data_IF_712422408334
#
_entry.id   IF_712422408334
#
_cell.length_a   1.000
_cell.length_b   1.000
_cell.length_c   1.000
_cell.angle_alpha   90.00
_cell.angle_beta   90.00
_cell.angle_gamma   90.00
#
_symmetry.space_group_name_H-M   'P 1'
#
loop_
_entity.id
_entity.type
_entity.pdbx_description
1 polymer ?
#
# COMPACT_ATOMS: atom_id res chain seq x y z
N UNK A 1 30.42 25.84 4.44
CA UNK A 1 29.61 25.25 2.82
C UNK A 1 29.52 23.56 2.83
N UNK A 2 30.18 22.97 3.66
CA UNK A 2 29.63 21.63 3.99
C UNK A 2 28.36 21.02 3.81
N UNK A 3 27.23 21.92 4.42
CA UNK A 3 26.29 21.81 4.67
C UNK A 3 24.95 21.36 3.27
N UNK A 4 25.46 22.32 1.80
CA UNK A 4 25.22 22.21 1.06
C UNK A 4 25.60 20.71 -0.18
N UNK A 5 26.58 20.25 0.26
CA UNK A 5 27.26 19.25 -0.50
C UNK A 5 26.52 18.12 -0.11
N UNK A 6 26.23 18.14 1.34
CA UNK A 6 25.34 16.75 1.88
C UNK A 6 23.92 16.65 1.24
N UNK A 7 23.24 18.00 0.95
CA UNK A 7 21.92 18.18 0.95
C UNK A 7 21.50 17.81 -0.94
N UNK A 8 22.82 17.99 -1.18
CA UNK A 8 22.56 17.55 -3.26
C UNK A 8 23.08 15.85 -3.06
N UNK A 9 24.18 15.62 -2.28
CA UNK A 9 24.32 13.95 -2.58
C UNK A 9 23.45 12.99 -2.04
N UNK A 10 22.57 13.72 -0.82
CA UNK A 10 21.60 12.64 -0.85
C UNK A 10 19.97 12.71 -1.78
N UNK A 11 20.12 14.18 -2.54
CA UNK A 11 18.67 14.22 -3.49
C UNK A 11 19.46 13.37 -4.78
N UNK A 12 20.40 13.32 -5.04
CA UNK A 12 20.72 12.44 -6.03
C UNK A 12 20.84 10.60 -5.59
N UNK A 13 21.14 10.53 -4.13
CA UNK A 13 20.63 8.94 -4.41
C UNK A 13 19.29 8.99 -3.81
N UNK A 14 18.45 9.30 -3.76
CA UNK A 14 16.90 9.48 -3.55
C UNK A 14 16.41 9.19 -4.89
N UNK A 15 17.21 10.04 -6.18
CA UNK A 15 17.06 10.04 -7.52
C UNK A 15 17.52 8.55 -7.93
N UNK A 16 18.56 8.26 -7.77
CA UNK A 16 19.21 7.10 -8.31
C UNK A 16 18.24 5.69 -7.73
N UNK A 17 17.66 5.95 -6.58
CA UNK A 17 16.69 4.79 -5.95
C UNK A 17 15.45 4.56 -6.33
N UNK A 18 15.14 6.08 -7.17
CA UNK A 18 13.89 6.04 -7.68
C UNK A 18 13.71 5.66 -9.12
N UNK A 19 15.55 5.82 -9.68
CA UNK A 19 15.28 5.23 -11.10
C UNK A 19 15.23 3.94 -10.93
N UNK A 20 16.46 3.47 -10.05
CA UNK A 20 16.71 1.69 -9.90
C UNK A 20 15.09 1.11 -9.73
N UNK A 21 14.82 1.54 -8.78
CA UNK A 21 13.25 1.06 -8.39
C UNK A 21 11.85 0.89 -9.51
N UNK A 22 12.36 2.26 -10.67
CA UNK A 22 10.80 2.06 -11.28
C UNK A 22 10.09 3.35 -11.05
N UNK A 23 10.35 3.44 -10.05
CA UNK A 23 9.40 4.83 -9.26
C UNK A 23 9.92 7.07 -9.84
N UNK A 24 10.52 6.81 -10.66
CA UNK A 24 10.80 8.09 -10.83
C UNK A 24 9.69 8.67 -11.30
N UNK A 25 8.73 8.50 -12.05
CA UNK A 25 7.54 9.28 -12.80
C UNK A 25 6.70 9.11 -11.82
N UNK A 26 6.58 8.21 -10.42
CA UNK A 26 6.09 8.70 -9.22
C UNK A 26 6.27 9.37 -8.09
N UNK A 27 7.67 9.91 -8.34
CA UNK A 27 8.47 10.90 -7.83
C UNK A 27 7.83 11.75 -8.15
N UNK A 28 7.92 12.16 -9.19
CA UNK A 28 7.68 13.57 -10.65
C UNK A 28 5.99 13.81 -10.19
N UNK A 29 5.19 12.35 -10.20
CA UNK A 29 3.94 13.05 -9.75
C UNK A 29 3.51 13.36 -8.37
N UNK A 30 4.57 12.90 -7.63
CA UNK A 30 4.10 13.48 -5.79
C UNK A 30 5.11 14.71 -5.75
N UNK A 31 5.93 15.31 -6.23
CA UNK A 31 6.60 16.73 -6.31
C UNK A 31 5.12 18.00 -7.01
N UNK A 32 4.93 17.36 -8.33
CA UNK A 32 3.67 18.04 -8.43
C UNK A 32 2.21 18.21 -7.61
N UNK A 33 2.01 17.21 -7.29
CA UNK A 33 1.00 17.18 -5.90
C UNK A 33 1.04 18.06 -4.73
N UNK A 34 2.40 18.22 -4.42
CA UNK A 34 2.72 19.29 -3.09
C UNK A 34 2.40 21.00 -3.65
N UNK A 35 2.55 21.10 -5.41
CA UNK A 35 2.08 22.14 -5.78
C UNK A 35 0.51 22.50 -5.70
N UNK A 36 0.10 21.08 -5.73
CA UNK A 36 -1.68 21.42 -6.10
C UNK A 36 -1.85 20.70 -7.46
N UNK A 37 -0.75 20.36 -7.88
CA UNK A 37 -1.05 19.84 -9.40
C UNK A 37 -0.84 18.37 -9.57
N UNK A 38 -2.09 17.21 -8.58
CA UNK A 38 -2.06 15.81 -8.45
C UNK A 38 -2.86 14.99 -10.02
N UNK A 39 -2.14 14.40 -11.00
CA UNK A 39 -2.91 13.70 -12.06
C UNK A 39 -2.06 12.40 -11.51
N UNK A 40 -3.44 11.25 -11.03
CA UNK A 40 -3.21 10.17 -10.15
C UNK A 40 -3.81 8.93 -11.06
N UNK A 41 -2.90 8.57 -12.32
CA UNK A 41 -3.42 7.39 -12.77
C UNK A 41 -3.38 6.31 -11.85
N UNK A 42 -4.58 5.03 -11.92
CA UNK A 42 -4.26 3.87 -10.91
C UNK A 42 -5.26 2.88 -11.68
N UNK A 43 -4.51 1.98 -11.24
CA UNK A 43 -5.13 0.50 -11.18
C UNK A 43 -5.83 0.30 -9.96
N UNK A 44 -7.39 -0.09 -10.41
CA UNK A 44 -8.30 -0.47 -9.36
C UNK A 44 -7.70 -2.38 -9.45
N UNK A 45 -7.54 -3.28 -8.89
CA UNK A 45 -7.60 -4.31 -8.44
C UNK A 45 -8.17 -5.28 -7.85
N UNK A 46 -8.67 -6.42 -8.23
CA UNK A 46 -9.10 -7.91 -7.84
C UNK A 46 -7.93 -9.39 -7.14
N UNK A 47 -7.92 -9.54 -6.09
CA UNK A 47 -7.65 -11.01 -6.17
C UNK A 47 -8.32 -12.02 -5.38
N UNK A 48 -7.75 -13.26 -5.25
CA UNK A 48 -8.68 -14.01 -4.47
C UNK A 48 -7.62 -15.21 -3.60
N UNK A 49 -7.74 -15.05 -2.53
CA UNK A 49 -6.63 -16.03 -1.61
C UNK A 49 -6.62 -17.04 -2.35
N UNK A 50 -7.51 -17.67 -2.91
CA UNK A 50 -7.79 -19.00 -3.75
C UNK A 50 -6.78 -19.21 -4.89
N UNK A 51 -6.72 -18.38 -5.53
CA UNK A 51 -5.89 -18.03 -6.57
C UNK A 51 -4.41 -17.43 -6.50
N UNK A 52 -4.13 -17.51 -5.50
CA UNK A 52 -2.60 -17.47 -4.81
C UNK A 52 -1.62 -18.59 -4.69
N UNK A 53 -0.47 -18.79 -5.46
CA UNK A 53 0.13 -20.07 -5.50
C UNK A 53 1.13 -19.74 -4.44
N UNK A 54 1.32 -21.03 -3.18
CA UNK A 54 2.14 -20.51 -1.98
C UNK A 54 3.14 -20.86 -2.59
N UNK A 55 3.90 -21.55 -3.27
CA UNK A 55 5.26 -21.44 -3.61
C UNK A 55 6.03 -20.05 -4.15
N UNK A 56 5.16 -19.58 -4.63
CA UNK A 56 5.52 -17.94 -5.15
C UNK A 56 5.75 -17.32 -4.07
N UNK A 57 5.46 -18.06 -2.64
CA UNK A 57 5.72 -16.77 -1.79
C UNK A 57 6.74 -17.58 -0.48
N UNK A 58 7.80 -16.98 -0.46
CA UNK A 58 9.16 -17.44 0.02
C UNK A 58 8.26 -17.11 1.44
N UNK A 59 8.77 -17.89 2.83
CA UNK A 59 9.09 -17.77 3.75
C UNK A 59 10.31 -16.87 4.24
N UNK A 60 10.44 -15.81 5.17
CA UNK A 60 11.68 -15.18 5.30
C UNK A 60 12.24 -15.90 6.22
N UNK A 61 13.50 -16.54 6.17
CA UNK A 61 14.70 -16.79 7.05
C UNK A 61 15.01 -15.83 8.25
N UNK A 62 13.41 -15.36 9.58
CA UNK A 62 13.63 -14.55 10.33
C UNK A 62 12.36 -15.39 11.11
N UNK A 63 12.30 -15.51 12.66
CA UNK A 63 11.42 -15.13 13.07
C UNK A 63 10.45 -14.60 13.35
N UNK A 64 9.03 -15.01 12.72
CA UNK A 64 8.57 -13.43 12.30
C UNK A 64 7.07 -13.94 12.91
N UNK A 65 6.17 -13.18 13.74
CA UNK A 65 4.96 -13.27 14.60
C UNK A 65 4.26 -12.64 13.81
N UNK A 66 2.90 -12.83 13.41
CA UNK A 66 1.78 -12.37 12.51
C UNK A 66 1.04 -12.00 14.02
N UNK A 67 0.29 -10.46 14.12
CA UNK A 67 -0.49 -10.52 14.92
C UNK A 67 -1.24 -8.94 14.93
N UNK A 68 -2.46 -8.98 15.22
CA UNK A 68 -3.37 -7.81 14.45
C UNK A 68 -3.07 -6.17 15.95
N UNK A 69 -2.80 -5.47 14.81
CA UNK A 69 -1.96 -4.16 16.13
C UNK A 69 -2.77 -3.21 16.86
N UNK A 70 -2.75 -3.57 18.27
CA UNK A 70 -3.39 -2.32 18.86
C UNK A 70 -3.26 -0.68 19.30
N UNK A 71 -3.13 -0.05 20.07
CA UNK A 71 -2.81 1.15 20.48
C UNK A 71 -1.43 1.74 20.32
N UNK A 72 -0.43 0.33 20.92
CA UNK A 72 0.74 0.77 21.26
C UNK A 72 1.49 1.25 19.87
N UNK A 73 1.43 -0.48 18.76
CA UNK A 73 2.05 -0.28 17.89
C UNK A 73 1.36 0.82 16.85
N UNK A 74 -0.04 1.11 16.30
CA UNK A 74 -0.23 2.30 15.84
C UNK A 74 0.16 3.45 16.32
N UNK A 75 0.67 3.71 17.82
CA UNK A 75 1.22 5.16 17.99
C UNK A 75 2.60 4.79 17.67
N UNK A 76 3.61 4.02 18.04
CA UNK A 76 4.84 3.58 17.26
C UNK A 76 4.95 4.08 15.80
N UNK A 77 4.15 3.66 15.08
CA UNK A 77 3.69 3.86 13.19
C UNK A 77 3.55 5.03 13.35
N UNK A 78 2.69 5.81 14.04
CA UNK A 78 2.66 7.21 13.55
C UNK A 78 3.84 7.99 13.61
N UNK A 79 4.58 7.90 14.42
CA UNK A 79 5.45 8.61 15.06
C UNK A 79 6.51 7.86 14.25
N UNK A 80 6.92 6.84 13.63
CA UNK A 80 8.14 6.39 12.78
C UNK A 80 8.12 6.56 11.38
N UNK A 81 7.53 6.86 10.86
CA UNK A 81 7.18 7.32 9.64
C UNK A 81 6.38 8.72 9.25
N UNK A 82 7.88 9.29 8.76
CA UNK A 82 7.28 10.70 7.93
C UNK A 82 6.15 10.66 6.56
N UNK A 83 5.06 11.36 7.13
CA UNK A 83 4.08 11.25 5.66
C UNK A 83 3.13 10.75 6.09
N UNK A 84 2.81 9.63 7.04
CA UNK A 84 1.79 8.67 7.28
C UNK A 84 0.91 9.44 8.34
N UNK A 85 0.88 10.43 8.44
CA UNK A 85 0.35 10.87 9.60
C UNK A 85 -1.31 11.32 8.51
N UNK A 86 -1.57 10.75 7.27
CA UNK A 86 -2.87 10.86 6.93
C UNK A 86 -3.92 10.52 7.96
N UNK A 87 -4.46 11.31 8.33
CA UNK A 87 -5.43 11.52 9.60
C UNK A 87 -6.86 10.23 8.96
N UNK A 88 -6.90 10.09 7.84
CA UNK A 88 -7.38 8.90 6.86
C UNK A 88 -7.34 6.98 7.38
N UNK A 89 -6.02 7.40 7.59
CA UNK A 89 -5.93 5.55 7.99
C UNK A 89 -6.30 5.57 9.67
N UNK A 90 -5.64 6.21 10.19
CA UNK A 90 -6.08 6.28 11.75
C UNK A 90 -7.73 6.54 12.58
N UNK A 91 -7.71 7.74 11.57
CA UNK A 91 -9.51 8.01 12.41
C UNK A 91 -10.14 6.85 12.10
N UNK A 92 -10.02 6.13 10.69
CA UNK A 92 -10.88 4.61 11.17
C UNK A 92 -10.61 3.36 11.59
N UNK A 93 -9.77 3.79 12.15
CA UNK A 93 -9.22 2.67 12.92
C UNK A 93 -10.35 1.76 14.06
N UNK A 94 -10.88 0.57 14.20
CA UNK A 94 -11.82 -0.03 14.60
C UNK A 94 -12.74 1.04 14.28
N UNK A 95 -13.05 1.57 12.87
CA UNK A 95 -14.88 1.75 12.30
C UNK A 95 -14.49 1.24 11.14
N UNK A 96 -14.23 -0.40 10.83
CA UNK A 96 -13.93 -0.98 9.29
C UNK A 96 -12.49 -0.80 9.20
N UNK A 97 -11.44 -0.26 10.05
CA UNK A 97 -9.80 -0.15 9.62
C UNK A 97 -9.67 -1.12 10.75
N UNK A 98 -8.58 -2.36 10.20
CA UNK A 98 -7.80 -2.93 11.15
C UNK A 98 -6.35 -3.25 10.88
N UNK A 99 -5.21 -3.09 11.43
CA UNK A 99 -3.82 -3.00 11.14
C UNK A 99 -3.46 -4.16 11.64
N UNK A 100 -2.79 -4.98 10.68
CA UNK A 100 -2.23 -6.44 11.18
C UNK A 100 -0.75 -6.21 10.05
N UNK A 101 0.50 -6.62 11.63
CA UNK A 101 1.80 -6.64 11.36
C UNK A 101 2.61 -7.97 11.86
N UNK A 102 3.53 -7.81 11.09
CA UNK A 102 4.57 -8.76 11.41
C UNK A 102 5.82 -8.07 12.72
N UNK A 103 5.87 -8.24 13.65
CA UNK A 103 7.26 -8.49 14.88
C UNK A 103 7.95 -9.51 14.59
N UNK A 104 9.16 -9.01 14.94
CA UNK A 104 10.63 -9.89 15.21
C UNK A 104 11.25 -9.24 16.48
N UNK A 105 11.13 -10.10 17.72
CA UNK A 105 10.97 -9.67 19.13
C UNK A 105 9.65 -9.08 19.24
N UNK A 106 10.44 -7.70 19.73
CA UNK A 106 9.54 -6.31 19.63
C UNK A 106 9.46 -5.58 18.84
N UNK A 107 10.09 -5.54 17.77
CA UNK A 107 10.55 -4.70 16.89
C UNK A 107 9.43 -5.34 15.41
N UNK A 108 8.82 -3.83 14.87
CA UNK A 108 7.64 -3.91 14.04
C UNK A 108 8.74 -3.94 12.46
N UNK A 109 8.29 -5.11 11.79
CA UNK A 109 8.90 -5.17 10.77
C UNK A 109 8.29 -4.60 9.76
N UNK A 110 6.88 -5.33 9.68
CA UNK A 110 6.28 -4.92 8.56
C UNK A 110 4.69 -4.61 9.00
N UNK A 111 3.65 -3.96 8.51
CA UNK A 111 2.16 -3.49 8.80
C UNK A 111 1.80 -3.53 7.38
N UNK A 112 0.18 -3.96 7.54
CA UNK A 112 -0.61 -3.89 6.37
C UNK A 112 -2.25 -3.07 7.11
N UNK A 113 -2.50 -2.21 6.59
CA UNK A 113 -4.24 -1.64 6.79
C UNK A 113 -4.89 -2.17 6.26
N UNK A 114 -5.84 -2.87 6.83
CA UNK A 114 -7.20 -3.50 5.90
C UNK A 114 -8.38 -2.93 6.09
N UNK A 115 -9.03 -3.02 4.87
CA UNK A 115 -10.16 -2.58 5.51
C UNK A 115 -11.78 -2.93 4.80
N UNK A 116 -12.26 -3.25 5.61
CA UNK A 116 -13.79 -4.36 5.60
C UNK A 116 -15.19 -3.86 5.37
N UNK A 117 -15.43 -2.29 5.04
CA UNK A 117 -16.22 -1.57 4.90
C UNK A 117 -16.43 -0.64 3.70
N UNK A 118 -16.81 -0.24 2.92
CA UNK A 118 -17.07 1.10 1.93
C UNK A 118 -16.61 1.49 2.44
N UNK A 119 -15.81 2.34 1.11
CA UNK A 119 -15.41 3.91 1.67
C UNK A 119 -15.36 4.82 0.61
N UNK A 120 -15.00 5.91 0.72
CA UNK A 120 -14.43 6.69 -0.42
C UNK A 120 -13.37 7.33 -0.47
N UNK A 121 -12.71 7.08 -1.77
CA UNK A 121 -11.18 7.78 -2.41
C UNK A 121 -11.30 8.10 -3.64
N UNK A 122 -11.14 9.41 -3.13
CA UNK A 122 -10.71 10.64 -4.41
C UNK A 122 -12.10 10.79 -4.91
N UNK A 123 -12.85 10.98 -3.84
CA UNK A 123 -14.24 11.10 -4.41
C UNK A 123 -15.33 9.65 -5.17
N UNK A 124 -14.78 9.10 -5.14
CA UNK A 124 -15.33 7.77 -5.81
C UNK A 124 -15.35 6.56 -4.44
N UNK A 125 -16.85 6.12 -4.49
CA UNK A 125 -17.32 5.03 -3.73
C UNK A 125 -16.76 3.43 -4.02
N UNK A 126 -16.22 3.40 -3.47
CA UNK A 126 -15.69 1.82 -3.54
C UNK A 126 -16.51 0.59 -2.73
N UNK A 127 -17.44 0.02 -3.24
CA UNK A 127 -18.17 -0.96 -2.41
C UNK A 127 -17.69 -2.28 -2.08
N UNK A 128 -17.83 -2.69 -0.99
CA UNK A 128 -17.33 -4.00 -0.36
C UNK A 128 -18.51 -4.72 0.45
N UNK A 129 -18.72 -6.07 0.24
CA UNK A 129 -19.65 -6.93 0.72
C UNK A 129 -18.68 -7.76 1.75
N UNK A 130 -18.99 -8.45 2.69
CA UNK A 130 -18.94 -9.22 3.72
C UNK A 130 -17.64 -9.81 3.82
N UNK A 131 -17.51 -10.30 2.63
CA UNK A 131 -16.52 -11.44 2.24
C UNK A 131 -15.48 -10.24 1.63
N UNK A 132 -15.67 -9.28 1.31
CA UNK A 132 -14.75 -8.87 0.26
C UNK A 132 -13.94 -7.68 1.18
N UNK A 133 -12.50 -7.20 1.27
CA UNK A 133 -11.82 -6.64 2.10
C UNK A 133 -10.87 -5.85 0.70
N UNK A 134 -10.49 -4.61 1.34
CA UNK A 134 -9.30 -3.32 0.88
C UNK A 134 -7.92 -3.29 1.77
N UNK A 135 -7.00 -3.91 0.88
CA UNK A 135 -5.72 -3.41 1.10
C UNK A 135 -5.43 -2.27 1.11
N UNK A 136 -5.66 -0.85 2.18
CA UNK A 136 -5.58 0.29 1.79
C UNK A 136 -3.92 0.68 1.88
N UNK A 137 -2.71 -0.06 2.51
CA UNK A 137 -1.97 0.53 3.15
C UNK A 137 -0.45 -0.32 3.84
N UNK A 138 0.44 -0.70 3.07
CA UNK A 138 1.38 -1.65 3.64
C UNK A 138 2.79 -1.15 3.18
N UNK A 139 3.39 -1.31 4.22
CA UNK A 139 4.53 -0.64 4.69
C UNK A 139 5.93 -1.70 5.40
N UNK A 140 7.14 -2.11 4.88
CA UNK A 140 8.01 -2.67 5.32
C UNK A 140 9.29 -1.63 5.90
N UNK A 141 9.56 -1.76 6.99
CA UNK A 141 11.02 -1.08 7.55
C UNK A 141 12.22 -1.53 7.21
N UNK A 142 12.71 -0.27 6.76
CA UNK A 142 14.04 0.11 5.24
C UNK A 142 15.01 -1.20 5.77
N UNK A 143 15.32 -1.79 7.30
CA UNK A 143 16.84 -2.91 7.36
C UNK A 143 15.78 -4.37 7.14
N UNK A 144 14.51 -4.21 7.03
CA UNK A 144 13.97 -5.87 6.26
C UNK A 144 13.71 -5.76 4.77
N UNK A 145 13.81 -4.76 4.73
CA UNK A 145 13.91 -4.79 2.87
C UNK A 145 14.28 -5.07 1.98
N UNK A 146 13.54 -6.31 1.30
CA UNK A 146 14.33 -6.66 -0.14
C UNK A 146 14.92 -8.48 0.35
N UNK A 147 13.94 -8.53 2.25
CA UNK A 147 14.22 -10.22 2.44
C UNK A 147 12.41 -11.28 2.21
N UNK A 148 11.51 -10.67 0.99
CA UNK A 148 10.45 -11.24 0.56
C UNK A 148 9.47 -10.89 1.45
N UNK A 149 9.74 -10.01 2.79
CA UNK A 149 8.12 -9.74 3.72
C UNK A 149 7.11 -9.23 3.47
N UNK A 150 6.91 -8.46 2.40
CA UNK A 150 6.01 -8.19 2.01
C UNK A 150 5.09 -9.26 1.69
N UNK A 151 5.35 -9.52 0.20
CA UNK A 151 4.95 -11.13 -0.38
C UNK A 151 4.66 -11.82 1.14
N UNK A 152 4.91 -12.14 2.07
CA UNK A 152 5.26 -12.74 3.08
C UNK A 152 4.15 -12.60 3.93
N UNK A 153 3.51 -10.96 4.54
CA UNK A 153 2.64 -10.19 5.53
C UNK A 153 1.91 -10.71 4.62
N UNK A 154 1.41 -10.42 3.66
CA UNK A 154 -0.29 -10.10 2.67
C UNK A 154 -0.54 -11.26 2.82
N UNK A 155 0.19 -12.71 2.61
CA UNK A 155 -0.07 -14.22 2.42
C UNK A 155 -0.66 -14.69 4.05
N UNK A 156 0.07 -14.22 4.63
CA UNK A 156 -0.61 -14.30 6.06
C UNK A 156 -1.50 -13.65 6.55
N UNK A 157 -2.41 -12.44 5.98
CA UNK A 157 -3.29 -11.79 6.24
C UNK A 157 -4.65 -12.47 5.18
N UNK A 158 -3.78 -12.97 3.83
CA UNK A 158 -5.13 -14.13 3.08
C UNK A 158 -5.16 -15.15 4.17
N UNK A 159 -4.25 -16.00 4.65
CA UNK A 159 -4.77 -17.46 5.36
C UNK A 159 -5.86 -16.61 6.91
N UNK A 160 -5.10 -15.30 7.75
CA UNK A 160 -5.98 -14.71 8.88
C UNK A 160 -7.42 -14.30 8.26
N UNK A 161 -7.15 -14.36 6.76
CA UNK A 161 -9.00 -13.13 6.96
C UNK A 161 -10.14 -14.67 5.92
N UNK A 162 -9.06 -15.65 5.50
CA UNK A 162 -9.84 -16.41 5.01
C UNK A 162 -10.85 -17.82 6.15
N UNK A 163 -10.22 -17.30 7.14
CA UNK A 163 -10.75 -18.33 8.47
C UNK A 163 -11.73 -17.58 8.85
N UNK A 164 -12.23 -16.17 8.68
CA UNK A 164 -13.32 -15.43 8.68
C UNK A 164 -14.22 -15.25 7.56
N UNK A 165 -14.29 -16.44 6.60
CA UNK A 165 -14.75 -16.25 5.73
C UNK A 165 -14.62 -14.98 4.41
N UNK A 166 -13.41 -14.26 4.34
CA UNK A 166 -13.05 -13.19 3.39
C UNK A 166 -12.52 -14.23 2.50
N UNK A 167 -12.41 -14.02 1.03
CA UNK A 167 -11.67 -14.34 -0.21
C UNK A 167 -11.48 -13.48 -0.88
N UNK A 168 -11.88 -12.39 -1.17
CA UNK A 168 -11.91 -11.89 -2.40
C UNK A 168 -11.24 -10.03 -1.24
N UNK A 169 -10.38 -9.78 -2.46
CA UNK A 169 -9.29 -8.35 -1.51
C UNK A 169 -9.25 -7.56 -3.24
N UNK A 170 -9.29 -6.44 -2.61
CA UNK A 170 -8.96 -5.33 -3.72
C UNK A 170 -8.03 -4.57 -3.01
N UNK A 171 -7.71 -3.63 -3.95
CA UNK A 171 -5.84 -2.43 -4.02
C UNK A 171 -6.16 -1.40 -4.69
N UNK A 172 -5.88 -0.52 -4.59
CA UNK A 172 -5.28 0.37 -5.62
C UNK A 172 -3.88 0.29 -6.12
N UNK A 173 -3.25 0.11 -7.17
CA UNK A 173 -1.59 0.55 -7.18
C UNK A 173 -1.61 1.74 -8.49
N UNK A 174 -1.01 3.18 -7.81
CA UNK A 174 -0.57 4.14 -8.78
C UNK A 174 0.00 3.33 -10.04
N UNK A 175 0.09 3.76 -11.24
CA UNK A 175 0.08 3.19 -12.38
C UNK A 175 1.84 3.51 -13.18
N UNK A 176 2.67 4.32 -11.95
CA UNK A 176 3.70 4.63 -12.02
C UNK A 176 4.39 4.09 -10.83
N UNK A 177 3.81 3.58 -10.30
CA UNK A 177 4.23 2.76 -9.47
C UNK A 177 4.93 1.06 -9.49
N UNK A 178 5.48 0.55 -10.39
CA UNK A 178 5.68 -0.45 -11.08
C UNK A 178 6.50 -1.50 -10.39
N UNK A 179 6.71 -0.82 -8.77
CA UNK A 179 7.07 -1.62 -7.86
C UNK A 179 5.76 -2.50 -6.94
N UNK A 180 4.82 -1.35 -7.05
CA UNK A 180 3.54 -2.07 -6.36
C UNK A 180 2.71 -3.30 -7.46
N UNK A 181 2.53 -2.90 -8.87
CA UNK A 181 2.33 -3.46 -10.07
C UNK A 181 2.76 -4.84 -10.01
N UNK A 182 4.56 -4.75 -10.04
CA UNK A 182 4.90 -6.23 -9.80
C UNK A 182 4.78 -6.86 -8.69
N UNK A 183 4.48 -6.22 -7.53
CA UNK A 183 4.51 -7.00 -6.44
C UNK A 183 2.99 -8.07 -6.18
N UNK A 184 1.49 -7.15 -6.63
CA UNK A 184 0.23 -7.71 -7.00
C UNK A 184 0.50 -8.91 -8.01
N UNK A 185 0.92 -8.96 -8.95
CA UNK A 185 1.15 -10.00 -10.10
C UNK A 185 1.39 -11.12 -9.36
N UNK A 186 2.62 -11.34 -8.00
CA UNK A 186 2.61 -12.48 -7.39
C UNK A 186 1.26 -12.94 -6.78
N UNK A 187 0.30 -12.21 -6.31
CA UNK A 187 -1.09 -12.25 -5.76
C UNK A 187 -1.81 -12.56 -7.39
N UNK A 188 -1.63 -13.15 -8.16
CA UNK A 188 -2.36 -12.81 -9.04
C UNK A 188 -3.96 -12.04 -9.32
N UNK A 189 -3.05 -10.83 -8.97
CA UNK A 189 -3.77 -9.47 -8.54
C UNK A 189 -4.54 -9.49 -10.02
N UNK A 190 -5.75 -8.71 -10.94
CA UNK A 190 -6.25 -8.46 -11.87
C UNK A 190 -6.46 -7.16 -12.04
N UNK A 191 -6.18 -6.32 -12.99
CA UNK A 191 -6.86 -4.56 -12.54
C UNK A 191 -8.51 -4.90 -13.16
N UNK A 192 -9.29 -4.41 -12.94
CA UNK A 192 -10.94 -3.90 -13.17
C UNK A 192 -10.65 -2.97 -13.99
N UNK A 193 -10.39 -2.01 -13.16
CA UNK A 193 -10.18 -1.12 -14.35
C UNK A 193 -8.72 0.09 -14.28
N UNK A 194 -8.79 0.93 -14.99
CA UNK A 194 -7.49 2.30 -14.62
C UNK A 194 -8.13 3.25 -15.27
N UNK A 195 -8.12 4.25 -14.07
CA UNK A 195 -8.64 5.07 -13.16
C UNK A 195 -7.70 6.52 -13.98
N UNK A 196 -7.76 7.70 -13.52
CA UNK A 196 -7.37 8.70 -13.98
C UNK A 196 -8.24 9.51 -12.78
N UNK A 197 -7.61 9.61 -11.30
CA UNK A 197 -8.09 11.20 -10.84
C UNK A 197 -7.01 12.15 -10.93
N UNK A 198 -7.90 13.50 -10.80
CA UNK A 198 -7.31 14.83 -11.04
C UNK A 198 -7.60 15.28 -10.09
N UNK A 199 -6.73 15.92 -8.92
CA UNK A 199 -6.99 16.81 -7.91
C UNK A 199 -6.28 18.57 -8.02
N UNK A 200 -7.15 19.45 -8.34
CA UNK A 200 -6.66 20.42 -8.55
C UNK A 200 -6.32 21.39 -7.14
N UNK A 201 -5.05 22.11 -6.87
CA UNK A 201 -5.24 23.63 -5.68
C UNK A 201 -6.20 22.70 -3.99
N UNK A 202 -5.83 21.28 -3.93
CA UNK A 202 -5.91 20.52 -2.94
C UNK A 202 -7.68 20.38 -2.55
N UNK A 203 -8.82 21.17 -3.84
CA UNK A 203 -9.81 21.43 -3.49
C UNK A 203 -10.73 20.60 -4.48
N UNK A 204 -10.13 20.92 -5.37
CA UNK A 204 -11.34 19.81 -6.37
C UNK A 204 -10.94 18.65 -6.99
N UNK A 205 -11.89 17.79 -6.85
CA UNK A 205 -10.97 16.46 -7.36
C UNK A 205 -12.28 15.46 -8.15
N UNK A 206 -11.35 15.42 -9.74
CA UNK A 206 -12.24 14.16 -10.49
C UNK A 206 -12.01 12.95 -10.20
N UNK A 207 -12.32 11.73 -10.95
CA UNK A 207 -12.33 10.58 -10.66
C UNK A 207 -12.78 10.13 -12.29
N UNK A 208 -12.11 9.16 -12.89
CA UNK A 208 -12.56 9.16 -14.28
C UNK A 208 -12.57 7.49 -14.74
N UNK A 209 -12.99 6.59 -15.04
CA UNK A 209 -12.59 5.49 -16.10
C UNK A 209 -12.12 5.70 -16.88
N UNK A 210 -10.73 5.60 -17.23
CA UNK A 210 -10.10 5.38 -18.83
C UNK A 210 -10.45 3.72 -19.17
N UNK A 211 -10.31 2.76 -18.72
CA UNK A 211 -10.56 1.68 -19.09
C UNK A 211 -11.15 0.63 -17.85
N UNK A 212 -12.05 -0.37 -19.02
CA UNK A 212 -12.66 -1.55 -17.96
C UNK A 212 -12.03 -2.89 -18.52
N UNK A 213 -11.51 -3.14 -17.60
CA UNK A 213 -10.94 -5.03 -17.90
C UNK A 213 -11.82 -6.09 -17.58
N UNK A 214 -12.80 -7.02 -18.67
CA UNK A 214 -13.44 -7.88 -17.84
C UNK A 214 -12.47 -9.03 -17.94
N UNK A 215 -13.16 -9.61 -16.82
CA UNK A 215 -12.47 -10.39 -15.97
C UNK A 215 -13.19 -12.12 -16.30
#
# INVERSE_FOLDING_TARGET
MEKSKNGILNRLKCIATYIKYGLFLHGVRNNLAKIGLDFMPYYYCKSMSSKVNPDQIKTPDLDLKLSIFGKTEINYIKNSILGINDNFLFKDLNNGVTCVGLKKDDDIVAFLFIRSQSFYFRNRLFNLNENEHFFVFMYVYENYRGKGIAPYLRYQCYKLLEKEGVNTFYSISEYFNFSAIKYQKKFNAKPLELCLSIKLFKKNIWNFTLKKYYS
#
